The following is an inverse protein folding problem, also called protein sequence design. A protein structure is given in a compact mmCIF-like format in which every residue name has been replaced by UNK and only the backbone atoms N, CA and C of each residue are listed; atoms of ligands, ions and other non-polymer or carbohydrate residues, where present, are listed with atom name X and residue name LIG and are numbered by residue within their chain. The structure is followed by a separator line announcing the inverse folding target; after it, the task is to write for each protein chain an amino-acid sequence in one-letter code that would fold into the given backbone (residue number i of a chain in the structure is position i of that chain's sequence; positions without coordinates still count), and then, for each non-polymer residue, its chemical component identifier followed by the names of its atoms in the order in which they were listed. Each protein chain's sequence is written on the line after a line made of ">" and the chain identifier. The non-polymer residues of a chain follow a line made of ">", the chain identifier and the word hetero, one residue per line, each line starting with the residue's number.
data_IF_088832919420
#
_entry.id   IF_088832919420
#
_cell.length_a   1.000
_cell.length_b   1.000
_cell.length_c   1.000
_cell.angle_alpha   90.00
_cell.angle_beta   90.00
_cell.angle_gamma   90.00
#
_symmetry.space_group_name_H-M   'P 1'
#
loop_
_entity.id
_entity.type
_entity.pdbx_description
1 polymer ?
#
# COMPACT_ATOMS: atom_id res chain seq x y z
N UNK A 1 14.48 0.53 6.85
CA UNK A 1 15.98 1.74 6.71
C UNK A 1 15.04 2.47 5.02
N UNK A 2 14.92 3.89 5.36
CA UNK A 2 14.55 4.20 3.92
C UNK A 2 15.75 4.15 2.84
N UNK A 3 15.28 3.65 1.71
CA UNK A 3 15.56 3.29 1.04
C UNK A 3 15.89 4.64 -0.24
N UNK A 4 17.35 5.11 -0.06
CA UNK A 4 17.39 6.51 -1.31
C UNK A 4 17.59 6.39 -2.65
N UNK A 5 16.79 6.50 -3.90
CA UNK A 5 16.60 6.41 -4.79
C UNK A 5 16.68 7.90 -5.81
N UNK A 6 18.04 8.11 -6.71
CA UNK A 6 18.26 8.55 -7.56
C UNK A 6 17.45 9.03 -8.49
N UNK A 7 16.67 9.71 -9.24
CA UNK A 7 15.97 9.79 -10.63
C UNK A 7 16.87 10.37 -11.46
N UNK A 8 17.29 10.13 -12.63
CA UNK A 8 17.89 11.16 -14.00
C UNK A 8 16.70 10.99 -14.85
N UNK A 9 16.61 13.16 -14.76
CA UNK A 9 15.50 13.14 -15.57
C UNK A 9 15.36 14.24 -16.25
N UNK A 10 14.61 15.01 -18.12
CA UNK A 10 14.93 15.88 -18.18
C UNK A 10 14.94 17.23 -17.69
N UNK A 11 15.53 18.40 -17.87
CA UNK A 11 15.12 19.52 -17.20
C UNK A 11 14.17 19.69 -17.34
N UNK A 12 13.16 19.76 -18.23
CA UNK A 12 11.65 20.57 -18.77
C UNK A 12 11.21 19.66 -17.75
N UNK A 13 10.80 17.88 -17.65
CA UNK A 13 10.17 17.37 -16.59
C UNK A 13 10.25 17.58 -15.60
N UNK A 14 11.54 18.12 -14.69
CA UNK A 14 11.78 18.35 -13.42
C UNK A 14 11.34 19.41 -13.01
N UNK A 15 11.52 20.53 -14.15
CA UNK A 15 10.67 21.85 -13.63
C UNK A 15 8.98 21.60 -13.67
N UNK A 16 8.37 20.74 -14.57
CA UNK A 16 6.77 20.61 -14.79
C UNK A 16 6.36 20.30 -13.54
N UNK A 17 7.25 18.70 -12.84
CA UNK A 17 7.05 18.36 -12.08
C UNK A 17 6.88 19.07 -10.60
N UNK A 18 8.12 20.08 -10.41
CA UNK A 18 8.36 20.92 -9.40
C UNK A 18 7.22 21.82 -9.07
N UNK A 19 6.37 22.86 -10.49
CA UNK A 19 5.53 23.35 -10.62
C UNK A 19 4.34 22.52 -10.02
N UNK A 20 4.09 21.17 -10.36
CA UNK A 20 2.82 20.79 -9.77
C UNK A 20 3.03 20.33 -8.52
N UNK A 21 4.26 20.00 -8.01
CA UNK A 21 4.65 19.88 -6.45
C UNK A 21 3.97 20.80 -5.90
N UNK A 22 4.45 22.06 -5.96
CA UNK A 22 4.25 23.43 -5.45
C UNK A 22 2.85 23.80 -5.53
N UNK A 23 1.81 23.52 -6.75
CA UNK A 23 0.61 23.86 -6.95
C UNK A 23 -0.12 23.04 -5.31
N UNK A 24 0.15 22.08 -5.67
CA UNK A 24 -0.31 20.84 -4.65
C UNK A 24 0.25 21.05 -3.30
N UNK A 25 1.12 22.15 -3.07
CA UNK A 25 1.42 22.12 -1.90
C UNK A 25 2.32 20.85 -1.42
N UNK A 26 2.81 20.31 -1.57
CA UNK A 26 3.99 18.93 -1.79
C UNK A 26 5.02 19.51 -2.33
N UNK A 27 5.98 18.91 -1.54
CA UNK A 27 7.67 18.60 -1.95
C UNK A 27 7.56 17.57 -3.73
N UNK A 28 8.55 17.66 -4.17
CA UNK A 28 8.93 17.05 -5.28
C UNK A 28 8.72 15.32 -4.73
N UNK A 29 9.72 15.11 -3.46
CA UNK A 29 9.76 13.79 -3.14
C UNK A 29 8.41 13.08 -2.82
N UNK A 30 7.51 13.89 -2.45
CA UNK A 30 6.46 13.81 -2.15
C UNK A 30 5.66 13.19 -3.08
N UNK A 31 5.31 14.14 -3.86
CA UNK A 31 4.94 13.62 -4.81
C UNK A 31 5.14 12.53 -6.02
N UNK A 32 6.35 12.68 -6.45
CA UNK A 32 7.11 11.34 -6.39
C UNK A 32 6.41 10.05 -5.85
N UNK A 33 6.84 9.69 -4.66
CA UNK A 33 6.06 8.77 -3.87
C UNK A 33 5.00 8.51 -4.16
N UNK A 34 4.26 9.40 -4.58
CA UNK A 34 2.45 9.03 -4.81
C UNK A 34 2.53 8.74 -5.60
N UNK A 35 2.92 9.19 -6.78
CA UNK A 35 3.23 8.60 -8.21
C UNK A 35 3.34 7.39 -8.49
N UNK A 36 4.55 6.42 -8.18
CA UNK A 36 4.79 6.09 -7.90
C UNK A 36 3.94 4.38 -6.87
N UNK A 37 3.34 5.07 -5.92
CA UNK A 37 2.70 4.26 -4.87
C UNK A 37 1.63 3.67 -6.13
N UNK A 38 1.01 4.92 -6.66
CA UNK A 38 -0.33 4.51 -7.18
C UNK A 38 0.50 3.93 -8.71
N UNK A 39 0.66 4.03 -9.41
CA UNK A 39 1.67 3.24 -10.72
C UNK A 39 1.34 1.39 -10.14
N UNK A 40 2.09 1.63 -9.07
CA UNK A 40 2.29 -0.05 -8.52
C UNK A 40 1.40 -0.72 -7.88
N UNK A 41 -0.02 0.16 -7.51
CA UNK A 41 -0.99 -0.16 -7.20
C UNK A 41 -1.77 -0.45 -8.15
N UNK A 42 -1.89 0.68 -9.37
CA UNK A 42 -2.65 0.54 -10.51
C UNK A 42 -2.32 -1.23 -11.55
N UNK A 43 -0.70 -1.26 -11.50
CA UNK A 43 -0.68 -2.01 -12.18
C UNK A 43 0.31 -3.45 -11.85
N UNK A 44 0.65 -3.24 -10.59
CA UNK A 44 0.65 -4.91 -9.61
C UNK A 44 0.12 -4.37 -8.55
N UNK A 45 -1.73 -5.13 -8.91
CA UNK A 45 -2.57 -5.33 -8.09
C UNK A 45 -2.76 -6.80 -7.58
N UNK A 46 -1.75 -7.73 -7.84
CA UNK A 46 -1.57 -8.86 -7.26
C UNK A 46 -0.38 -8.50 -6.09
N UNK A 47 0.86 -8.08 -6.10
CA UNK A 47 1.83 -8.07 -4.75
C UNK A 47 0.85 -7.18 -3.78
N UNK A 48 0.36 -6.02 -4.18
CA UNK A 48 -0.47 -4.95 -3.58
C UNK A 48 -1.53 -6.01 -2.52
N UNK A 49 -2.04 -6.93 -2.95
CA UNK A 49 -3.06 -7.64 -2.44
C UNK A 49 -2.50 -8.73 -1.50
N UNK A 50 -1.50 -9.30 -1.93
CA UNK A 50 -0.70 -10.27 -1.17
C UNK A 50 0.34 -9.24 -0.17
N UNK A 51 0.49 -8.35 -0.28
CA UNK A 51 1.02 -7.55 0.83
C UNK A 51 0.10 -7.30 2.09
N UNK A 52 -0.96 -6.82 1.51
CA UNK A 52 -2.06 -6.62 2.29
C UNK A 52 -2.81 -7.62 3.31
N UNK A 53 -2.66 -8.84 2.49
CA UNK A 53 -3.18 -10.45 3.40
C UNK A 53 -2.04 -10.40 3.66
N UNK A 54 -0.62 -10.72 4.04
CA UNK A 54 -0.02 -10.68 5.04
C UNK A 54 0.05 -10.27 6.08
N UNK A 55 0.20 -8.44 5.66
CA UNK A 55 -0.41 -7.47 7.12
C UNK A 55 -1.85 -8.25 7.85
N UNK A 56 -2.68 -8.33 7.13
CA UNK A 56 -3.85 -8.86 7.89
C UNK A 56 -3.65 -10.35 8.35
N UNK A 57 -2.65 -11.22 7.96
CA UNK A 57 -2.69 -12.50 8.57
C UNK A 57 -1.40 -12.15 10.19
N UNK A 58 -0.38 -11.82 9.98
CA UNK A 58 -0.05 -11.29 10.93
C UNK A 58 -0.69 -10.72 11.59
N UNK A 59 -1.33 -9.38 11.90
CA UNK A 59 -2.51 -9.08 12.47
C UNK A 59 -2.91 -10.05 13.48
N UNK A 60 -3.68 -11.06 12.44
CA UNK A 60 -4.67 -11.99 13.35
C UNK A 60 -3.74 -13.18 13.78
N UNK A 61 -2.86 -13.39 13.79
CA UNK A 61 -1.56 -14.17 14.48
C UNK A 61 -1.35 -13.71 15.70
N UNK A 62 -1.20 -12.37 15.87
CA UNK A 62 -0.46 -11.63 16.93
C UNK A 62 -1.60 -11.69 17.85
N UNK A 63 -2.73 -11.98 17.81
CA UNK A 63 -3.82 -12.06 18.27
C UNK A 63 -4.29 -13.89 18.86
N UNK A 64 -3.48 -14.27 18.24
CA UNK A 64 -3.23 -16.30 18.87
C UNK A 64 -4.78 -16.01 17.76
N UNK A 65 -4.99 -16.33 16.72
CA UNK A 65 -6.47 -16.10 15.74
C UNK A 65 -5.76 -17.18 14.63
N UNK A 66 -6.06 -18.45 14.76
CA UNK A 66 -6.16 -19.88 13.92
C UNK A 66 -7.02 -20.12 13.02
N UNK A 67 -6.76 -21.08 12.64
CA UNK A 67 -7.88 -21.81 11.39
C UNK A 67 -8.81 -22.20 11.84
N UNK A 68 -9.04 -22.79 13.08
CA UNK A 68 -9.73 -23.40 14.57
C UNK A 68 -10.80 -22.36 14.57
N UNK A 69 -10.44 -20.98 14.79
CA UNK A 69 -11.52 -19.73 15.28
C UNK A 69 -12.24 -19.73 14.07
N UNK A 70 -12.00 -19.68 12.65
CA UNK A 70 -12.85 -19.33 11.49
C UNK A 70 -13.78 -20.57 11.45
N UNK A 71 -13.72 -21.59 11.39
CA UNK A 71 -14.80 -22.63 12.28
C UNK A 71 -15.91 -22.68 12.90
N UNK A 72 -15.10 -21.94 14.72
CA UNK A 72 -15.58 -21.65 15.32
C UNK A 72 -17.02 -20.45 15.42
N UNK A 73 -16.04 -19.39 14.07
CA UNK A 73 -17.18 -18.43 13.80
C UNK A 73 -18.34 -18.57 13.07
N UNK A 74 -17.82 -19.49 11.91
CA UNK A 74 -18.93 -20.10 11.09
C UNK A 74 -19.92 -20.64 11.65
N UNK A 75 -20.12 -21.23 12.59
CA UNK A 75 -20.62 -22.42 13.74
C UNK A 75 -21.27 -21.45 14.22
N UNK A 76 -20.98 -20.52 14.50
CA UNK A 76 -21.51 -19.28 15.63
C UNK A 76 -22.93 -18.52 15.10
N UNK A 77 -22.45 -18.47 14.03
CA UNK A 77 -23.54 -17.35 12.91
C UNK A 77 -24.42 -18.54 12.32
N UNK A 78 -24.07 -19.40 11.92
CA UNK A 78 -24.90 -20.27 11.43
C UNK A 78 -26.13 -20.70 12.55
N UNK A 79 -25.68 -20.67 14.06
CA UNK A 79 -26.60 -21.44 15.08
C UNK A 79 -27.27 -20.00 15.88
N UNK A 80 -26.79 -18.90 14.92
CA UNK A 80 -28.20 -17.44 15.57
C UNK A 80 -29.45 -17.41 14.56
N UNK A 81 -29.21 -18.58 13.53
CA UNK A 81 -30.48 -18.64 12.96
C UNK A 81 -31.29 -19.35 13.61
#
# INVERSE_FOLDING_TARGET
>A
MPSQMILRMPDDLKEKVGRQARAEGKNVSTLVREVLEDYIRNHDMSSYVDDLWGRIGNKLKAKGKGPEDIESAIRRVRTKK
#
